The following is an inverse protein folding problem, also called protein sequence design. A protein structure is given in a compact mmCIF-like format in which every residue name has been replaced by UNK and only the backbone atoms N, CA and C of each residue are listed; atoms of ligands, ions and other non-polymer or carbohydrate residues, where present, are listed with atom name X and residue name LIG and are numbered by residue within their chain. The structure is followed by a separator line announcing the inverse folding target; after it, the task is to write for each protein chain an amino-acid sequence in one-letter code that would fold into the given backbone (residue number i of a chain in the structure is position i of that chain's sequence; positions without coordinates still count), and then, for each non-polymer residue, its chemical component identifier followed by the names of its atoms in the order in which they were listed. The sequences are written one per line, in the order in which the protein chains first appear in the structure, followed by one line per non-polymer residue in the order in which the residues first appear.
data_IF_684509406166
#
_entry.id   IF_684509406166
#
_cell.length_a   1.000
_cell.length_b   1.000
_cell.length_c   1.000
_cell.angle_alpha   90.00
_cell.angle_beta   90.00
_cell.angle_gamma   90.00
#
_symmetry.space_group_name_H-M   'P 1'
#
loop_
_entity.id
_entity.type
_entity.pdbx_description
1 polymer ?
#
# COMPACT_ATOMS: atom_id res chain seq x y z
N UNK A 1 -6.84 15.09 -11.54
CA UNK A 1 -7.82 15.37 -10.91
C UNK A 1 -8.52 14.06 -10.69
N UNK A 2 -8.94 13.23 -11.61
CA UNK A 2 -9.74 12.36 -11.54
C UNK A 2 -8.90 10.88 -10.57
N UNK A 3 -7.42 10.95 -10.94
CA UNK A 3 -7.11 9.67 -10.47
C UNK A 3 -6.30 9.83 -8.74
N UNK A 4 -6.41 11.15 -8.32
CA UNK A 4 -6.41 11.69 -6.74
C UNK A 4 -7.63 11.07 -5.98
N UNK A 5 -9.05 11.40 -6.71
CA UNK A 5 -10.22 11.11 -5.89
C UNK A 5 -10.06 9.53 -5.99
N UNK A 6 -9.64 8.99 -6.93
CA UNK A 6 -9.93 7.40 -6.84
C UNK A 6 -9.04 6.27 -5.68
N UNK A 7 -8.02 7.42 -5.52
CA UNK A 7 -6.45 7.05 -4.74
C UNK A 7 -7.39 7.18 -3.23
N UNK A 8 -8.04 8.32 -2.54
CA UNK A 8 -8.47 8.26 -1.35
C UNK A 8 -9.39 7.93 -1.36
N UNK A 9 -10.59 7.25 -2.16
CA UNK A 9 -12.12 6.41 -2.03
C UNK A 9 -10.74 5.11 -1.84
N UNK A 10 -9.89 4.84 -2.76
CA UNK A 10 -9.32 3.45 -2.75
C UNK A 10 -8.64 3.20 -0.85
N UNK A 11 -8.13 3.96 -0.65
CA UNK A 11 -7.55 4.01 0.36
C UNK A 11 -8.39 4.09 1.91
N UNK A 12 -9.43 4.32 1.88
CA UNK A 12 -10.88 4.74 2.76
C UNK A 12 -11.15 3.45 2.55
N UNK A 13 -11.08 2.54 1.82
CA UNK A 13 -11.94 1.26 1.63
C UNK A 13 -10.86 0.45 1.98
N UNK A 14 -9.69 0.30 1.70
CA UNK A 14 -8.79 -0.23 2.48
C UNK A 14 -8.59 -0.26 4.11
N UNK A 15 -8.94 0.72 4.20
CA UNK A 15 -9.19 1.80 6.14
C UNK A 15 -9.97 0.60 6.74
N UNK A 16 -11.35 0.68 6.04
CA UNK A 16 -12.32 -0.14 6.51
C UNK A 16 -12.05 -1.31 6.63
N UNK A 17 -11.78 -2.17 5.72
CA UNK A 17 -11.40 -3.46 5.44
C UNK A 17 -10.88 -4.20 6.39
N UNK A 18 -9.74 -3.31 6.71
CA UNK A 18 -8.90 -3.86 7.47
C UNK A 18 -8.14 -3.81 9.23
N UNK A 19 -9.67 -3.04 9.58
CA UNK A 19 -9.90 -2.37 10.69
C UNK A 19 -10.82 -3.40 11.05
N UNK A 20 -11.43 -4.04 9.94
CA UNK A 20 -12.10 -5.56 10.75
C UNK A 20 -10.84 -6.64 11.22
N UNK A 21 -9.64 -6.12 10.90
CA UNK A 21 -8.96 -8.08 11.07
C UNK A 21 -7.71 -6.93 11.84
N UNK A 22 -7.91 -5.96 12.42
CA UNK A 22 -6.68 -5.35 13.51
C UNK A 22 -5.95 -6.32 14.33
N UNK A 23 -6.21 -7.06 14.54
CA UNK A 23 -5.50 -8.05 15.94
C UNK A 23 -4.18 -8.69 14.98
N UNK A 24 -4.03 -8.41 13.61
CA UNK A 24 -2.70 -8.64 12.62
C UNK A 24 -1.90 -7.30 12.76
N UNK A 25 -0.67 -7.76 12.84
CA UNK A 25 0.59 -6.48 13.57
C UNK A 25 0.35 -5.83 11.92
N UNK A 26 0.55 -6.87 10.63
CA UNK A 26 0.41 -6.79 9.22
C UNK A 26 -0.68 -5.62 8.79
N UNK A 27 -1.91 -6.15 9.55
CA UNK A 27 -3.11 -4.81 8.99
C UNK A 27 -2.91 -3.83 9.64
N UNK A 28 -2.00 -3.50 10.92
CA UNK A 28 -1.89 -2.49 11.82
C UNK A 28 -1.00 -1.15 10.44
N UNK A 29 -0.06 -1.78 10.18
CA UNK A 29 1.09 -1.28 9.08
C UNK A 29 0.22 -1.32 7.79
N UNK A 30 -0.63 -1.82 7.32
CA UNK A 30 -1.41 -1.44 6.28
C UNK A 30 -2.40 -0.70 6.61
N UNK A 31 -2.79 -0.31 7.52
CA UNK A 31 -3.83 0.22 7.94
C UNK A 31 -2.94 2.18 7.96
N UNK A 32 -1.74 1.82 8.46
CA UNK A 32 -1.46 3.04 8.60
C UNK A 32 -0.79 4.09 7.30
N UNK A 33 -0.17 2.69 6.97
CA UNK A 33 0.18 3.68 5.22
C UNK A 33 -0.71 4.04 4.28
N UNK A 34 -2.13 3.27 4.58
CA UNK A 34 -2.93 3.68 3.74
C UNK A 34 -3.86 5.30 4.05
N UNK A 35 -3.53 5.42 5.62
CA UNK A 35 -3.68 6.72 6.29
C UNK A 35 -2.75 7.75 5.53
N UNK A 36 -1.52 7.32 5.73
CA UNK A 36 -0.31 8.45 5.27
C UNK A 36 -0.11 8.26 3.58
N UNK A 37 -0.43 7.35 3.17
CA UNK A 37 -1.25 8.30 1.48
C UNK A 37 -2.19 8.84 1.13
N UNK A 38 -3.36 8.46 2.44
CA UNK A 38 -4.42 9.70 1.97
C UNK A 38 -4.51 10.75 2.55
N UNK A 39 -3.55 10.92 3.74
CA UNK A 39 -3.04 12.54 3.93
C UNK A 39 -1.76 12.89 2.81
N UNK A 40 -0.47 12.34 2.27
CA UNK A 40 0.28 12.48 1.04
C UNK A 40 -0.77 12.95 -0.26
N UNK A 41 -1.97 12.30 -0.39
CA UNK A 41 -2.62 13.29 -2.06
C UNK A 41 -3.21 13.92 -1.54
N UNK A 42 -3.96 14.23 -0.41
CA UNK A 42 -4.53 15.59 0.21
C UNK A 42 -3.72 16.65 0.28
N UNK A 43 -2.61 16.25 0.75
CA UNK A 43 -1.71 17.86 0.75
C UNK A 43 -1.01 17.86 -0.14
N UNK A 44 -0.49 16.76 -1.41
CA UNK A 44 -0.49 17.16 -2.72
C UNK A 44 -1.38 17.66 -3.74
N UNK A 45 -2.35 17.84 -3.39
CA UNK A 45 -3.70 18.59 -3.88
C UNK A 45 -3.67 20.06 -3.48
N UNK A 46 -3.98 20.05 -1.92
CA UNK A 46 -3.79 21.35 -1.13
C UNK A 46 -2.37 22.35 -1.72
N UNK A 47 -1.92 21.63 -1.90
CA UNK A 47 -0.37 22.16 -2.31
C UNK A 47 -0.07 22.91 -3.93
N UNK A 48 -1.11 21.76 -4.94
CA UNK A 48 -1.21 22.24 -6.37
C UNK A 48 -2.16 23.36 -6.07
N UNK A 49 -3.37 23.14 -5.58
CA UNK A 49 -4.37 24.52 -5.76
C UNK A 49 -3.84 25.89 -4.81
N UNK A 50 -2.75 25.82 -4.19
CA UNK A 50 -2.23 26.88 -3.59
C UNK A 50 -1.78 27.74 -4.23
N UNK A 51 -1.03 27.91 -5.44
CA UNK A 51 -0.36 28.72 -6.16
C UNK A 51 -1.11 29.79 -7.01
N UNK A 52 -2.51 29.07 -7.22
CA UNK A 52 -3.15 29.72 -8.66
C UNK A 52 -3.86 31.24 -7.84
N UNK A 53 -3.92 30.92 -5.82
CA UNK A 53 -4.47 32.24 -5.22
C UNK A 53 -3.09 33.21 -4.82
N UNK A 54 -2.03 32.84 -4.61
CA UNK A 54 -1.30 34.10 -4.64
C UNK A 54 -0.39 34.17 -5.30
N UNK A 55 0.20 34.97 -6.07
CA UNK A 55 0.93 35.19 -6.65
C UNK A 55 1.78 36.10 -6.23
N UNK A 56 2.09 36.34 -5.12
CA UNK A 56 2.70 37.10 -5.07
C UNK A 56 4.28 36.68 -4.63
N UNK A 57 5.01 37.84 -5.07
CA UNK A 57 6.77 37.28 -4.88
C UNK A 57 7.57 37.57 -3.47
N UNK A 58 6.77 37.67 -2.77
CA UNK A 58 7.45 37.34 -1.23
C UNK A 58 8.12 36.44 -0.45
N UNK A 59 8.56 36.69 0.29
CA UNK A 59 9.26 35.68 1.58
C UNK A 59 8.52 34.62 1.67
N UNK A 60 7.02 34.53 1.81
CA UNK A 60 6.00 33.47 1.79
C UNK A 60 6.02 32.46 0.75
N UNK A 61 6.13 33.60 -0.45
CA UNK A 61 6.38 32.12 -1.67
C UNK A 61 7.69 31.30 -1.82
N UNK A 62 8.43 31.51 -1.33
CA UNK A 62 9.74 30.65 -1.46
C UNK A 62 9.67 29.58 0.22
N UNK A 63 9.04 30.36 0.68
CA UNK A 63 8.88 29.21 2.45
C UNK A 63 8.16 28.14 2.05
N UNK A 64 6.81 28.49 1.02
CA UNK A 64 5.45 27.48 0.72
C UNK A 64 6.07 26.91 -0.44
N UNK A 65 6.81 27.54 -1.12
CA UNK A 65 7.47 26.51 -2.27
C UNK A 65 8.60 25.20 -2.02
N UNK A 66 9.47 25.46 -0.18
CA UNK A 66 10.16 24.64 0.21
C UNK A 66 8.78 23.78 0.72
N UNK A 67 8.25 24.19 1.97
CA UNK A 67 6.96 22.95 2.22
C UNK A 67 6.65 22.17 0.95
N UNK A 68 6.60 22.65 0.16
CA UNK A 68 5.49 21.88 -1.00
C UNK A 68 6.19 20.63 -1.63
N UNK A 69 7.83 20.81 -1.52
CA UNK A 69 8.79 19.66 -1.83
C UNK A 69 8.73 18.88 -0.69
N UNK A 70 9.42 19.25 0.57
CA UNK A 70 9.83 18.77 1.24
C UNK A 70 8.51 17.74 2.18
N UNK A 71 7.31 18.44 2.02
CA UNK A 71 6.26 17.59 3.19
C UNK A 71 5.72 16.28 2.83
N UNK A 72 5.47 16.30 1.19
CA UNK A 72 5.12 15.00 0.09
C UNK A 72 5.95 14.05 0.60
N UNK A 73 6.83 14.48 0.21
CA UNK A 73 8.28 13.90 -0.14
C UNK A 73 8.58 12.56 1.66
N UNK A 74 8.66 13.66 2.56
CA UNK A 74 8.30 12.96 4.34
C UNK A 74 7.36 12.05 4.26
N UNK A 75 6.16 12.54 3.49
CA UNK A 75 5.11 11.92 3.90
C UNK A 75 5.14 10.94 3.10
N UNK A 76 5.13 10.64 2.00
CA UNK A 76 5.22 9.46 0.65
C UNK A 76 6.61 8.40 1.24
N UNK A 77 7.49 9.26 1.87
CA UNK A 77 8.32 8.32 2.24
C UNK A 77 7.82 7.52 3.67
N UNK A 78 7.63 8.09 4.49
CA UNK A 78 6.71 7.70 6.20
C UNK A 78 5.79 6.34 5.44
N UNK A 79 4.89 6.39 4.52
CA UNK A 79 3.94 5.77 3.91
C UNK A 79 4.61 4.55 3.40
N UNK A 80 5.58 4.49 2.98
CA UNK A 80 6.72 3.45 2.06
C UNK A 80 7.29 2.63 3.07
N UNK A 81 8.08 3.21 4.26
CA UNK A 81 8.45 2.94 5.64
C UNK A 81 7.56 1.95 5.95
N UNK A 82 6.15 2.63 5.90
CA UNK A 82 5.16 1.64 6.67
C UNK A 82 5.44 0.14 6.27
N UNK A 83 4.83 -0.02 4.91
CA UNK A 83 5.19 -1.29 4.40
C UNK A 83 6.41 -2.21 4.35
N UNK A 84 7.78 -1.21 4.15
CA UNK A 84 9.23 -2.40 5.02
C UNK A 84 8.89 -2.46 6.08
N UNK A 85 8.20 -1.77 6.93
CA UNK A 85 7.98 -2.68 8.64
C UNK A 85 7.35 -3.80 8.69
N UNK A 86 6.21 -3.88 8.15
CA UNK A 86 5.55 -4.85 7.61
C UNK A 86 6.23 -6.13 7.24
N UNK A 87 6.93 -5.46 5.97
CA UNK A 87 8.12 -7.23 5.74
C UNK A 87 9.35 -7.16 6.72
N UNK A 88 9.33 -6.58 7.42
CA UNK A 88 10.21 -6.57 8.86
C UNK A 88 9.54 -7.59 9.51
N UNK A 89 8.32 -6.90 10.08
CA UNK A 89 7.34 -7.72 11.22
C UNK A 89 7.64 -9.21 10.74
N UNK A 90 6.76 -9.64 9.55
CA UNK A 90 7.08 -10.75 9.08
C UNK A 90 8.09 -11.33 9.27
N UNK A 91 9.31 -10.86 8.38
CA UNK A 91 10.43 -11.90 8.54
C UNK A 91 10.93 -12.21 9.76
N UNK A 92 10.72 -11.35 10.93
CA UNK A 92 11.30 -11.77 12.11
C UNK A 92 10.19 -12.67 12.81
N UNK A 93 9.12 -12.62 12.53
CA UNK A 93 7.95 -13.88 12.69
C UNK A 93 8.62 -15.08 11.87
N UNK A 94 9.24 -15.37 11.03
CA UNK A 94 9.39 -16.58 10.52
C UNK A 94 10.52 -16.99 10.45
N UNK A 95 11.90 -16.27 11.07
CA UNK A 95 12.79 -16.91 11.09
C UNK A 95 13.51 -16.79 12.52
N UNK A 96 13.82 -17.93 13.26
CA UNK A 96 13.95 -18.38 14.26
C UNK A 96 15.15 -17.85 15.24
N UNK A 97 16.52 -17.12 14.16
CA UNK A 97 17.65 -17.22 14.31
C UNK A 97 17.67 -15.25 14.96
N UNK A 98 18.12 -15.37 16.36
CA UNK A 98 18.18 -14.52 16.97
C UNK A 98 19.44 -13.17 16.49
N UNK A 99 20.28 -14.18 16.15
CA UNK A 99 21.64 -12.78 15.34
C UNK A 99 21.10 -11.76 14.28
N UNK A 100 20.06 -12.82 13.56
CA UNK A 100 19.37 -11.90 12.40
C UNK A 100 18.55 -10.93 12.80
N UNK A 101 17.75 -10.85 13.91
CA UNK A 101 16.89 -9.78 14.14
C UNK A 101 17.66 -8.55 14.75
N UNK A 102 18.76 -8.80 15.58
CA UNK A 102 19.45 -7.92 15.89
C UNK A 102 20.37 -7.00 14.67
N UNK A 103 20.86 -7.68 13.57
CA UNK A 103 21.31 -6.87 12.58
C UNK A 103 20.67 -5.96 11.91
N UNK A 104 19.30 -6.02 11.67
CA UNK A 104 18.26 -5.44 10.87
C UNK A 104 17.69 -4.40 11.31
N UNK A 105 17.86 -3.97 12.58
CA UNK A 105 17.69 -3.25 13.36
C UNK A 105 18.05 -1.70 13.41
N UNK A 106 19.81 -2.08 13.32
CA UNK A 106 21.18 -1.40 12.85
C UNK A 106 21.28 -1.01 11.43
N UNK A 107 20.79 -1.70 10.25
CA UNK A 107 20.60 -1.51 8.65
C UNK A 107 19.27 -0.71 8.34
N UNK A 108 18.66 0.29 9.26
CA UNK A 108 17.46 0.68 8.56
C UNK A 108 17.67 2.33 7.65
N UNK A 109 18.86 2.06 7.10
CA UNK A 109 19.17 3.59 6.40
C UNK A 109 19.36 3.17 4.90
N UNK A 110 19.22 2.05 4.49
CA UNK A 110 19.27 1.76 3.09
C UNK A 110 18.01 1.15 2.35
N UNK A 111 16.66 1.77 2.52
CA UNK A 111 15.43 1.01 2.56
C UNK A 111 15.45 0.08 0.86
N UNK A 112 15.84 0.47 -0.08
CA UNK A 112 15.28 -0.25 -1.70
C UNK A 112 16.29 -0.92 -1.53
N UNK A 113 17.12 -1.73 -1.42
CA UNK A 113 18.03 -2.36 -2.08
C UNK A 113 17.62 -3.60 -1.03
N UNK A 114 17.38 -3.83 0.42
CA UNK A 114 17.41 -4.13 1.66
C UNK A 114 16.12 -4.96 1.42
N UNK A 115 14.56 -4.27 0.51
CA UNK A 115 13.41 -4.38 0.14
C UNK A 115 13.57 -6.14 -0.86
N UNK A 116 14.32 -5.53 -1.90
CA UNK A 116 14.07 -6.27 -3.15
C UNK A 116 14.52 -8.06 -2.29
N UNK A 117 16.07 -8.06 -1.43
CA UNK A 117 16.67 -9.04 -0.86
C UNK A 117 15.74 -9.49 0.29
N UNK A 118 15.01 -8.35 1.26
CA UNK A 118 14.18 -9.59 2.31
C UNK A 118 12.91 -9.61 1.60
N UNK A 119 12.13 -9.16 0.54
CA UNK A 119 11.07 -9.68 -0.01
C UNK A 119 11.47 -11.38 -0.30
N UNK A 120 12.40 -11.33 -0.83
CA UNK A 120 12.58 -12.91 -2.06
C UNK A 120 12.79 -13.61 -0.83
N UNK A 121 13.85 -13.41 0.06
CA UNK A 121 14.72 -14.19 1.06
C UNK A 121 13.05 -15.13 1.73
N UNK A 122 12.40 -14.04 1.81
CA UNK A 122 10.97 -14.39 2.91
C UNK A 122 9.96 -15.22 1.86
N UNK A 123 10.11 -15.03 0.52
CA UNK A 123 9.22 -15.81 -0.26
C UNK A 123 10.01 -17.46 -0.44
N UNK A 124 11.36 -17.33 -0.59
CA UNK A 124 12.09 -18.70 0.06
C UNK A 124 11.87 -19.46 1.14
N UNK A 125 11.68 -18.70 1.95
CA UNK A 125 11.92 -19.29 3.54
C UNK A 125 10.36 -19.92 3.87
N UNK A 126 9.70 -19.19 3.67
CA UNK A 126 7.73 -19.88 3.10
C UNK A 126 7.79 -20.85 2.40
N UNK A 127 8.54 -21.00 1.64
CA UNK A 127 8.24 -21.88 0.69
C UNK A 127 9.27 -23.29 1.27
N UNK A 128 10.37 -22.70 1.66
CA UNK A 128 11.29 -24.35 2.45
C UNK A 128 10.21 -24.48 3.93
N UNK A 129 9.54 -23.80 4.36
CA UNK A 129 8.92 -24.43 6.06
C UNK A 129 7.90 -24.52 5.26
N UNK A 130 7.31 -24.73 3.92
CA UNK A 130 6.03 -24.95 3.57
C UNK A 130 6.43 -26.78 3.39
N UNK A 131 7.63 -26.84 2.59
CA UNK A 131 7.46 -27.92 2.84
C UNK A 131 8.13 -29.03 4.09
N UNK A 132 8.81 -28.37 5.11
CA UNK A 132 8.96 -29.33 6.68
C UNK A 132 8.04 -29.46 7.40
N UNK A 133 6.50 -28.92 7.26
CA UNK A 133 5.50 -29.30 7.93
C UNK A 133 4.49 -29.38 6.92
N UNK A 134 4.24 -30.88 6.42
CA UNK A 134 3.11 -31.51 6.30
C UNK A 134 2.26 -31.81 7.96
N UNK A 135 0.99 -31.25 7.65
CA UNK A 135 0.28 -31.29 9.46
C UNK A 135 -0.32 -32.92 9.84
N UNK A 136 0.16 -33.34 10.64
CA UNK A 136 -0.29 -34.13 11.72
C UNK A 136 -1.36 -32.93 12.26
N UNK A 137 -2.60 -33.34 13.25
CA UNK A 137 -3.93 -32.50 13.71
C UNK A 137 -4.34 -32.19 12.78
N UNK A 138 -5.64 -32.68 12.71
CA UNK A 138 -6.54 -32.77 11.69
C UNK A 138 -8.34 -32.09 12.28
N UNK A 139 -8.17 -31.55 13.50
CA UNK A 139 -9.51 -30.47 13.54
C UNK A 139 -9.21 -29.15 14.43
N UNK A 140 -8.01 -28.87 14.16
CA UNK A 140 -8.07 -27.11 14.41
C UNK A 140 -7.25 -26.37 13.31
N UNK A 141 -7.85 -27.55 11.90
CA UNK A 141 -6.86 -27.17 10.76
C UNK A 141 -7.92 -25.56 10.11
N UNK A 142 -9.02 -26.14 10.31
CA UNK A 142 -9.83 -24.98 9.19
C UNK A 142 -9.95 -23.71 9.64
N UNK A 143 -9.59 -22.96 10.65
CA UNK A 143 -9.17 -21.51 11.12
C UNK A 143 -7.50 -21.35 10.53
N UNK A 144 -7.12 -22.34 10.94
CA UNK A 144 -5.27 -22.25 10.60
C UNK A 144 -5.35 -22.11 9.43
N UNK A 145 -5.79 -22.98 8.64
CA UNK A 145 -5.74 -23.01 7.35
C UNK A 145 -6.13 -21.83 6.79
N UNK A 146 -6.91 -20.98 7.33
CA UNK A 146 -7.88 -19.56 6.27
C UNK A 146 -6.98 -18.28 7.29
N UNK A 147 -6.45 -18.55 8.45
CA UNK A 147 -5.53 -17.43 8.86
C UNK A 147 -4.07 -17.42 8.40
N UNK A 148 -3.74 -18.89 7.60
CA UNK A 148 -2.41 -19.25 7.14
C UNK A 148 -2.25 -18.65 5.44
N UNK A 149 -3.83 -18.63 5.03
CA UNK A 149 -3.85 -18.83 3.83
C UNK A 149 -3.98 -16.78 3.53
N UNK A 150 -4.49 -16.30 4.50
CA UNK A 150 -4.97 -14.74 4.42
C UNK A 150 -3.42 -14.04 4.55
N UNK A 151 -2.54 -14.72 5.77
CA UNK A 151 -1.43 -14.24 5.94
C UNK A 151 -0.63 -13.91 4.44
N UNK A 152 -0.41 -15.29 3.56
CA UNK A 152 0.30 -16.13 2.56
C UNK A 152 0.03 -14.30 1.76
N UNK A 153 -1.62 -14.02 1.80
CA UNK A 153 -2.18 -12.90 0.38
C UNK A 153 -1.64 -11.79 0.59
N UNK A 154 -1.17 -11.40 2.22
CA UNK A 154 -1.25 -10.01 2.77
C UNK A 154 0.55 -9.95 2.09
N UNK A 155 1.08 -10.95 2.41
CA UNK A 155 2.70 -10.87 1.99
C UNK A 155 2.82 -10.80 0.67
N UNK A 156 1.74 -11.62 -0.56
CA UNK A 156 1.79 -11.16 -1.79
C UNK A 156 1.76 -10.01 -2.54
N UNK A 157 0.44 -9.28 -1.56
CA UNK A 157 0.14 -7.86 -1.72
C UNK A 157 1.51 -7.28 -1.34
N UNK A 158 2.15 -7.27 -0.45
CA UNK A 158 3.01 -6.16 0.18
C UNK A 158 4.03 -5.91 -0.89
N UNK A 159 4.42 -7.43 -1.27
CA UNK A 159 5.60 -7.53 -2.28
C UNK A 159 5.27 -6.75 -3.14
N UNK A 160 4.33 -7.04 -4.16
CA UNK A 160 4.21 -6.37 -5.08
C UNK A 160 4.10 -5.05 -4.69
N UNK A 161 3.49 -3.92 -4.19
CA UNK A 161 3.41 -3.02 -4.30
C UNK A 161 4.98 -2.43 -3.87
N UNK A 162 5.95 -3.41 -2.94
CA UNK A 162 7.44 -2.73 -2.90
C UNK A 162 8.24 -2.92 -4.39
N UNK A 163 7.83 -4.03 -5.23
CA UNK A 163 7.86 -4.17 -6.24
C UNK A 163 7.72 -3.49 -8.11
N UNK A 164 6.49 -2.87 -7.69
CA UNK A 164 6.05 -1.52 -8.48
C UNK A 164 6.40 -0.20 -7.82
N UNK A 165 6.63 0.02 -6.43
CA UNK A 165 7.53 1.04 -5.84
C UNK A 165 9.32 1.43 -6.66
N UNK A 166 9.55 -0.03 -6.41
CA UNK A 166 10.68 -0.15 -6.68
C UNK A 166 11.35 0.55 -8.09
N UNK A 167 10.44 0.19 -9.36
CA UNK A 167 10.45 0.22 -10.89
C UNK A 167 10.14 1.58 -11.17
N UNK A 168 9.47 2.61 -10.46
CA UNK A 168 8.79 3.77 -10.61
C UNK A 168 9.62 4.55 -9.66
N UNK A 169 10.27 4.25 -8.44
CA UNK A 169 11.69 5.02 -7.86
C UNK A 169 13.01 5.08 -8.31
N UNK A 170 12.71 3.72 -9.00
CA UNK A 170 14.63 3.46 -10.22
C UNK A 170 14.20 4.60 -11.31
N UNK A 171 13.37 4.52 -12.09
CA UNK A 171 13.15 5.39 -12.87
C UNK A 171 13.22 7.17 -12.95
N UNK A 172 12.22 7.18 -11.53
CA UNK A 172 12.97 8.85 -11.16
C UNK A 172 13.95 9.14 -10.95
N UNK A 173 14.95 8.42 -10.27
CA UNK A 173 16.24 8.43 -9.43
C UNK A 173 17.28 8.84 -11.04
N UNK A 174 17.13 7.66 -11.93
CA UNK A 174 17.73 7.56 -13.26
C UNK A 174 17.62 8.67 -14.22
N UNK A 175 16.07 9.53 -14.08
CA UNK A 175 16.04 11.26 -14.93
C UNK A 175 16.70 11.87 -13.92
N UNK A 176 16.82 11.81 -12.76
CA UNK A 176 17.11 12.95 -12.00
C UNK A 176 18.70 12.98 -12.00
N UNK A 177 19.20 11.31 -11.96
CA UNK A 177 20.76 11.92 -12.25
C UNK A 177 21.10 12.36 -13.45
N UNK A 178 20.76 12.15 -14.52
CA UNK A 178 20.69 12.16 -16.16
C UNK A 178 20.82 14.13 -15.76
N UNK A 179 19.10 14.40 -15.12
CA UNK A 179 19.13 16.10 -15.53
C UNK A 179 20.34 16.52 -14.17
N UNK A 180 20.62 16.42 -13.38
CA UNK A 180 22.46 16.34 -12.77
C UNK A 180 23.40 16.70 -13.79
N UNK A 181 23.70 15.29 -14.19
CA UNK A 181 24.64 15.16 -15.30
C UNK A 181 24.95 16.18 -16.53
N UNK A 182 23.32 16.43 -16.76
CA UNK A 182 23.22 17.17 -17.99
C UNK A 182 23.37 18.78 -18.04
N UNK A 183 22.97 19.13 -16.42
CA UNK A 183 23.36 20.34 -16.21
C UNK A 183 25.03 20.81 -15.91
N UNK A 184 25.87 19.61 -15.40
CA UNK A 184 27.27 20.07 -15.46
C UNK A 184 28.03 19.88 -16.25
N UNK A 185 27.71 18.99 -17.43
CA UNK A 185 28.42 18.74 -18.84
C UNK A 185 28.08 19.79 -19.63
N UNK A 186 26.78 20.16 -19.84
CA UNK A 186 26.39 21.16 -21.00
C UNK A 186 26.05 22.50 -20.30
N UNK A 187 26.67 23.46 -20.66
CA UNK A 187 27.14 25.16 -20.53
C UNK A 187 26.05 25.62 -20.97
N UNK A 188 25.00 25.46 -22.35
CA UNK A 188 23.99 25.55 -22.82
C UNK A 188 22.93 24.92 -23.66
N UNK A 189 22.08 24.12 -22.49
CA UNK A 189 21.18 23.49 -23.06
C UNK A 189 20.22 23.93 -23.70
N UNK A 190 19.39 23.26 -24.84
CA UNK A 190 18.57 23.66 -25.91
C UNK A 190 17.25 23.47 -25.68
N UNK A 191 16.39 24.41 -26.24
CA UNK A 191 15.42 24.63 -25.41
C UNK A 191 14.15 23.34 -25.49
N UNK A 192 14.35 22.39 -26.58
CA UNK A 192 13.73 21.13 -26.84
C UNK A 192 14.76 20.03 -26.25
N UNK A 193 15.99 20.23 -25.95
CA UNK A 193 15.98 19.43 -24.21
C UNK A 193 15.42 19.28 -22.81
N UNK A 194 15.21 20.65 -22.95
CA UNK A 194 14.63 21.26 -21.63
C UNK A 194 13.32 20.89 -21.48
N UNK A 195 12.46 20.55 -22.47
CA UNK A 195 11.08 20.34 -22.72
C UNK A 195 11.16 18.81 -22.35
N UNK A 196 11.75 17.94 -23.51
CA UNK A 196 12.25 16.58 -22.85
C UNK A 196 12.34 16.42 -21.49
N UNK A 197 13.33 16.68 -21.08
CA UNK A 197 13.99 16.86 -19.44
C UNK A 197 12.38 17.33 -18.73
N UNK A 198 11.68 17.86 -18.90
CA UNK A 198 10.62 18.41 -17.90
C UNK A 198 9.40 17.45 -18.11
N UNK A 199 8.95 16.86 -19.38
CA UNK A 199 8.41 16.01 -19.95
C UNK A 199 8.64 14.49 -19.13
N UNK A 200 10.19 14.13 -19.13
CA UNK A 200 10.03 12.72 -18.12
C UNK A 200 10.29 13.32 -16.61
N UNK A 201 10.49 14.09 -16.32
CA UNK A 201 10.08 14.32 -15.17
C UNK A 201 8.94 14.25 -14.37
N UNK A 202 7.63 14.93 -15.35
CA UNK A 202 6.91 15.24 -14.93
C UNK A 202 6.16 13.32 -15.00
N UNK A 203 6.29 12.75 -16.34
CA UNK A 203 5.60 11.56 -16.25
C UNK A 203 6.54 10.44 -15.12
N UNK A 204 7.69 10.67 -14.56
CA UNK A 204 8.28 9.77 -13.50
C UNK A 204 7.66 10.43 -11.93
N UNK A 205 7.41 11.68 -12.27
CA UNK A 205 6.46 11.89 -10.80
C UNK A 205 4.91 11.38 -10.78
N UNK A 206 4.62 11.69 -12.08
CA UNK A 206 3.43 10.16 -11.99
C UNK A 206 2.98 9.62 -11.97
N UNK A 207 4.23 8.80 -11.96
CA UNK A 207 4.15 7.18 -11.96
C UNK A 207 4.30 7.15 -10.50
N UNK A 208 5.46 7.80 -9.75
CA UNK A 208 5.40 8.20 -8.07
C UNK A 208 4.33 8.15 -7.48
N UNK A 209 3.32 9.18 -8.19
CA UNK A 209 2.04 9.49 -7.42
C UNK A 209 0.91 8.68 -7.69
N UNK A 210 0.64 7.81 -8.84
CA UNK A 210 -0.10 6.57 -9.10
C UNK A 210 0.45 5.65 -8.02
N UNK A 211 1.43 5.40 -7.47
CA UNK A 211 2.03 4.56 -6.95
C UNK A 211 0.99 4.48 -5.58
N UNK A 212 1.09 5.71 -4.86
CA UNK A 212 0.10 5.71 -3.89
C UNK A 212 -1.14 5.57 -4.03
N UNK A 213 -2.34 5.61 -4.98
CA UNK A 213 -3.14 5.27 -4.95
C UNK A 213 -3.65 4.25 -5.78
N UNK A 214 -2.56 3.32 -6.47
CA UNK A 214 -1.64 2.01 -6.74
C UNK A 214 -2.74 0.76 -5.65
N UNK A 215 -2.41 0.77 -4.52
CA UNK A 215 -2.35 -0.20 -3.67
C UNK A 215 -4.26 -0.61 -3.40
N UNK A 216 -5.06 0.20 -3.63
CA UNK A 216 -6.04 -0.37 -3.81
C UNK A 216 -6.60 -1.18 -4.62
N UNK A 217 -6.26 -0.65 -5.74
CA UNK A 217 -6.07 -1.76 -7.47
C UNK A 217 -5.23 -3.38 -7.68
N UNK A 218 -4.48 -2.66 -6.58
CA UNK A 218 -3.14 -4.20 -6.19
C UNK A 218 -4.10 -4.91 -4.96
N UNK A 219 -4.94 -4.48 -4.18
CA UNK A 219 -5.45 -5.36 -3.24
C UNK A 219 -6.29 -5.92 -4.00
N UNK A 220 -7.16 -5.39 -4.74
CA UNK A 220 -8.42 -5.97 -5.84
C UNK A 220 -7.82 -6.92 -6.69
N UNK A 221 -6.68 -6.60 -7.16
CA UNK A 221 -6.66 -7.37 -8.23
C UNK A 221 -5.89 -8.87 -8.00
N UNK A 222 -5.25 -8.61 -6.33
CA UNK A 222 -3.66 -10.00 -5.97
C UNK A 222 -4.73 -10.69 -5.02
N UNK A 223 -5.66 -10.29 -4.24
CA UNK A 223 -5.78 -10.72 -3.03
C UNK A 223 -7.54 -11.14 -3.37
N UNK A 224 -7.70 -12.84 -3.11
CA UNK A 224 -8.86 -13.30 -3.20
C UNK A 224 -9.71 -12.77 -1.42
N UNK A 225 -9.08 -12.98 -0.83
CA UNK A 225 -9.85 -12.68 0.70
C UNK A 225 -9.82 -10.91 0.74
N UNK A 226 -9.10 -10.19 0.07
CA UNK A 226 -9.43 -9.21 0.00
C UNK A 226 -10.92 -8.47 -0.91
N UNK A 227 -10.78 -9.08 -1.77
CA UNK A 227 -12.29 -9.26 -3.01
C UNK A 227 -13.57 -9.81 -1.91
N UNK A 228 -13.08 -10.80 -1.67
CA UNK A 228 -14.19 -11.66 -0.80
C UNK A 228 -14.86 -10.39 0.36
N UNK A 229 -14.03 -9.92 0.99
CA UNK A 229 -14.30 -9.11 1.99
C UNK A 229 -15.10 -7.76 1.89
N UNK A 230 -14.45 -6.91 0.42
CA UNK A 230 -14.81 -5.84 -0.28
C UNK A 230 -16.50 -6.39 -0.45
N UNK A 231 -16.86 -7.19 -1.62
CA UNK A 231 -17.68 -7.51 -2.22
C UNK A 231 -19.44 -7.50 -0.72
N UNK A 232 -18.36 -8.56 0.03
CA UNK A 232 -19.30 -8.53 1.60
C UNK A 232 -19.72 -7.15 2.03
N UNK A 233 -18.41 -6.25 2.13
CA UNK A 233 -18.70 -4.74 2.19
C UNK A 233 -19.85 -4.37 1.40
N UNK A 234 -19.89 -4.41 0.03
CA UNK A 234 -20.84 -3.60 -0.79
C UNK A 234 -22.05 -4.24 -0.97
N UNK A 235 -22.32 -5.59 -0.71
CA UNK A 235 -23.62 -6.13 -0.48
C UNK A 235 -24.21 -5.84 1.29
N UNK A 236 -23.45 -5.06 1.59
CA UNK A 236 -24.20 -5.01 3.22
C UNK A 236 -24.59 -3.49 3.47
N UNK A 237 -23.54 -2.62 2.36
CA UNK A 237 -24.07 -1.20 2.29
C UNK A 237 -25.38 -1.08 1.18
N UNK A 238 -25.01 -1.95 0.41
CA UNK A 238 -26.41 -1.99 -0.44
C UNK A 238 -28.12 -2.48 0.04
N UNK A 239 -27.45 -3.40 1.26
CA UNK A 239 -29.23 -4.27 1.67
C UNK A 239 -29.34 -3.37 2.83
N UNK A 240 -28.23 -2.27 3.12
CA UNK A 240 -28.60 -1.05 4.38
C UNK A 240 -28.99 0.30 3.61
N UNK A 241 -28.91 0.16 2.32
CA UNK A 241 -29.44 1.19 1.88
C UNK A 241 -30.88 0.55 1.28
N UNK A 242 -31.17 -0.51 0.66
CA UNK A 242 -32.42 -1.26 0.36
C UNK A 242 -33.11 -1.37 1.56
N UNK A 243 -33.20 -1.31 2.81
CA UNK A 243 -33.79 -1.44 4.21
C UNK A 243 -34.39 -3.17 4.03
N UNK A 244 -33.21 -4.08 3.25
CA UNK A 244 -33.57 -5.56 3.18
C UNK A 244 -32.93 -5.73 4.80
N UNK A 245 -34.02 -6.95 5.08
CA UNK A 245 -33.76 -7.60 6.64
C UNK A 245 -32.18 -8.77 6.63
N UNK A 246 -31.19 -8.35 7.72
CA UNK A 246 -30.36 -9.40 7.65
C UNK A 246 -30.09 -10.50 7.57
N UNK A 247 -29.67 -11.28 6.81
CA UNK A 247 -29.32 -12.80 6.36
C UNK A 247 -29.66 -13.56 7.42
N UNK A 248 -29.50 -13.59 9.00
CA UNK A 248 -29.95 -13.86 10.01
C UNK A 248 -31.08 -14.18 10.04
N UNK A 249 -31.39 -13.22 9.71
CA UNK A 249 -33.56 -13.40 9.97
C UNK A 249 -33.87 -14.11 9.24
N UNK A 250 -33.45 -14.30 7.89
CA UNK A 250 -34.13 -15.34 6.79
C UNK A 250 -33.36 -16.57 7.04
N UNK A 251 -32.76 -17.37 7.60
CA UNK A 251 -31.68 -18.54 8.21
C UNK A 251 -33.33 -18.63 9.11
N UNK A 252 -33.11 -17.67 10.09
CA UNK A 252 -34.26 -18.09 11.17
C UNK A 252 -35.85 -18.76 11.08
N UNK A 253 -35.83 -17.95 9.67
CA UNK A 253 -37.30 -17.36 9.12
C UNK A 253 -37.72 -18.97 8.64
N UNK A 254 -36.49 -19.51 7.59
CA UNK A 254 -36.46 -20.89 7.11
C UNK A 254 -36.30 -21.95 7.87
N UNK A 255 -35.91 -22.20 9.39
CA UNK A 255 -35.87 -22.52 9.84
C UNK A 255 -37.18 -23.14 11.43
N UNK A 256 -37.44 -21.92 11.34
CA UNK A 256 -38.96 -21.59 11.73
C UNK A 256 -40.14 -22.56 10.75
N UNK A 257 -39.75 -22.05 9.71
CA UNK A 257 -40.81 -22.41 8.89
C UNK A 257 -40.57 -23.83 8.19
N UNK A 258 -39.36 -24.80 8.33
CA UNK A 258 -39.13 -25.81 8.37
C UNK A 258 -39.87 -26.21 9.63
N UNK A 259 -39.54 -25.81 10.22
CA UNK A 259 -40.48 -26.43 11.69
C UNK A 259 -41.81 -26.96 12.02
N UNK A 260 -42.62 -25.43 11.49
CA UNK A 260 -44.28 -25.86 11.08
C UNK A 260 -44.26 -26.83 10.33
N UNK A 261 -43.19 -27.14 9.27
CA UNK A 261 -43.88 -27.88 8.19
C UNK A 261 -43.61 -29.39 8.43
N UNK A 262 -43.51 -30.14 9.61
CA UNK A 262 -43.12 -31.24 10.34
C UNK A 262 -44.27 -31.57 11.91
N UNK A 263 -45.23 -30.67 11.53
CA UNK A 263 -45.99 -30.85 12.64
C UNK A 263 -47.16 -31.32 11.86
#
# INVERSE_FOLDING_TARGET
MSSSILGDIGNIFIVIIFLQHKQNACAIYLISAAILNSIYITFNRFVQYFPFYYSDETLRAFVLCKIRLYLPSIIGQLAKTMIVFACIDRFMITNNRVIVRAFIIIIGTIPPIIMDIFGYLTCCNMRRVRRRIQPIVRNTIEGNVFLRQRDRDLLIIVIYEIFIYVIAASLYSLILLESLISDYTMLNKSVQYLQTENFLLFLAFLLLTVNSSSSFFIYLSLSKSFREDFKQLILYVYRKLRRSPPIRSIHRINEALVRDTRL
#
